data_IF_705377685850
#
_entry.id   IF_705377685850
#
_cell.length_a   1.000
_cell.length_b   1.000
_cell.length_c   1.000
_cell.angle_alpha   90.00
_cell.angle_beta   90.00
_cell.angle_gamma   90.00
#
_symmetry.space_group_name_H-M   'P 1'
#
loop_
_entity.id
_entity.type
_entity.pdbx_description
1 polymer ?
#
# COMPACT_ATOMS: atom_id res chain seq x y z
N UNK A 1 3.83 17.75 24.10
CA UNK A 1 5.02 18.39 23.52
C UNK A 1 4.84 17.15 22.30
N UNK A 2 4.47 18.15 21.12
CA UNK A 2 4.25 16.67 20.12
C UNK A 2 5.46 17.30 19.24
N UNK A 3 5.70 16.17 17.79
CA UNK A 3 6.49 16.06 16.94
C UNK A 3 6.03 17.47 16.05
N UNK A 4 6.92 17.99 15.77
CA UNK A 4 6.31 19.46 14.83
C UNK A 4 6.03 19.18 13.11
N UNK A 5 6.75 17.76 13.07
CA UNK A 5 6.97 16.87 11.36
C UNK A 5 6.01 15.99 11.92
N UNK A 6 6.26 15.35 10.12
CA UNK A 6 4.90 14.46 10.13
C UNK A 6 5.34 13.03 11.02
N UNK A 7 4.51 12.07 11.18
CA UNK A 7 4.67 10.70 12.19
C UNK A 7 4.19 10.12 10.96
N UNK A 8 5.29 8.82 10.87
CA UNK A 8 5.84 7.89 10.49
C UNK A 8 5.16 6.31 11.05
N UNK A 9 4.68 5.32 10.28
CA UNK A 9 4.86 4.17 10.99
C UNK A 9 5.38 3.43 10.20
N UNK A 10 5.95 2.31 10.59
CA UNK A 10 6.34 0.76 9.83
C UNK A 10 5.69 -0.34 10.76
N UNK A 11 4.93 -1.24 9.63
CA UNK A 11 4.32 -2.27 10.80
C UNK A 11 3.71 -2.92 9.40
N UNK A 12 4.05 -4.44 9.99
CA UNK A 12 3.95 -5.27 8.93
C UNK A 12 3.07 -5.99 9.96
N UNK A 13 2.10 -7.24 9.06
CA UNK A 13 1.08 -7.88 9.63
C UNK A 13 -0.34 -7.76 9.66
N UNK A 14 -1.48 -7.88 10.41
CA UNK A 14 -2.38 -7.92 11.18
C UNK A 14 -2.68 -6.53 11.11
N UNK A 15 -3.00 -5.12 10.89
CA UNK A 15 -3.34 -3.91 11.47
C UNK A 15 -5.26 -3.23 11.18
N UNK A 16 -5.68 -4.42 10.61
CA UNK A 16 -7.28 -3.61 10.06
C UNK A 16 -8.06 -2.93 11.38
N UNK A 17 -7.81 -3.62 12.99
CA UNK A 17 -8.68 -3.44 14.05
C UNK A 17 -7.88 -1.58 14.48
N UNK A 18 -6.63 -1.33 14.06
CA UNK A 18 -5.40 -0.10 14.89
C UNK A 18 -6.15 0.98 13.34
N UNK A 19 -6.47 0.92 11.81
CA UNK A 19 -6.19 1.58 11.15
C UNK A 19 -6.95 3.02 12.20
N UNK A 20 -8.15 3.05 12.05
CA UNK A 20 -8.82 4.09 12.55
C UNK A 20 -8.42 5.22 13.72
N UNK A 21 -7.60 4.37 14.94
CA UNK A 21 -6.62 4.88 15.91
C UNK A 21 -5.52 5.61 15.16
N UNK A 22 -4.71 4.80 13.93
CA UNK A 22 -3.51 6.01 13.47
C UNK A 22 -4.07 7.20 12.99
N UNK A 23 -5.34 7.14 12.50
CA UNK A 23 -5.85 8.13 11.90
C UNK A 23 -6.16 9.38 12.88
N UNK A 24 -6.74 9.05 14.41
CA UNK A 24 -7.89 9.91 15.36
C UNK A 24 -7.00 10.22 16.19
N UNK A 25 -6.35 9.02 16.66
CA UNK A 25 -5.53 8.72 18.02
C UNK A 25 -4.04 9.39 18.03
N UNK A 26 -3.07 8.92 16.84
CA UNK A 26 -1.89 9.09 16.74
C UNK A 26 -1.80 10.19 15.69
N UNK A 27 -2.53 9.99 14.78
CA UNK A 27 -2.29 11.04 13.97
C UNK A 27 -1.08 11.02 13.15
N UNK A 28 -1.07 9.72 12.39
CA UNK A 28 0.03 9.00 11.60
C UNK A 28 0.25 10.10 10.17
N UNK A 29 0.81 10.07 9.60
CA UNK A 29 0.92 11.05 8.04
C UNK A 29 1.61 10.08 7.08
N UNK A 30 2.10 9.09 7.70
CA UNK A 30 2.71 8.31 6.79
C UNK A 30 2.81 6.43 7.67
N UNK A 31 1.89 5.87 6.93
CA UNK A 31 2.34 4.19 6.81
C UNK A 31 2.93 3.41 6.05
N UNK A 32 4.47 3.38 6.65
CA UNK A 32 4.93 2.39 5.49
C UNK A 32 4.71 0.94 5.68
N UNK A 33 5.27 0.55 4.68
CA UNK A 33 4.87 -1.01 4.54
C UNK A 33 3.63 -1.94 5.21
N UNK A 34 2.30 -0.82 5.40
CA UNK A 34 1.00 -1.34 5.61
C UNK A 34 0.98 -3.10 5.14
N UNK A 35 0.58 -3.76 6.52
CA UNK A 35 1.31 -5.28 6.21
C UNK A 35 0.00 -5.40 5.35
N UNK A 36 0.32 -6.74 4.32
CA UNK A 36 -0.69 -7.52 3.13
C UNK A 36 -2.08 -8.13 3.77
N UNK A 37 -1.92 -8.37 4.88
CA UNK A 37 -3.22 -8.96 5.36
C UNK A 37 -4.32 -8.05 5.60
N UNK A 38 -3.87 -6.75 5.20
CA UNK A 38 -5.22 -5.86 5.21
C UNK A 38 -5.65 -5.26 4.19
N UNK A 39 -6.94 -5.76 3.83
CA UNK A 39 -7.41 -5.70 2.53
C UNK A 39 -7.35 -4.30 2.30
N UNK A 40 -7.04 -4.19 0.63
CA UNK A 40 -6.74 -2.54 0.38
C UNK A 40 -8.13 -1.82 0.26
N UNK A 41 -9.49 -2.54 0.16
CA UNK A 41 -10.56 -1.44 0.16
C UNK A 41 -10.83 -1.19 1.30
N UNK A 42 -10.09 -1.69 2.51
CA UNK A 42 -10.29 -1.27 3.96
C UNK A 42 -9.34 -0.21 4.09
N UNK A 43 -8.19 -0.30 3.45
CA UNK A 43 -6.80 0.64 3.73
C UNK A 43 -7.48 1.84 3.02
N UNK A 44 -8.27 1.81 1.89
CA UNK A 44 -8.99 2.98 1.22
C UNK A 44 -9.84 3.29 1.81
N UNK A 45 -10.79 3.06 2.82
CA UNK A 45 -11.71 3.32 2.84
C UNK A 45 -11.26 4.12 4.52
N UNK A 46 -10.62 3.40 5.27
CA UNK A 46 -10.42 3.67 6.65
C UNK A 46 -8.60 5.20 6.48
N UNK A 47 -8.05 4.82 5.70
CA UNK A 47 -6.80 5.62 5.65
C UNK A 47 -6.80 6.69 4.45
N UNK A 48 -7.52 6.19 3.48
CA UNK A 48 -7.61 6.72 2.30
C UNK A 48 -7.68 8.53 1.92
N UNK A 49 -6.54 9.34 1.58
CA UNK A 49 -6.53 10.34 1.53
C UNK A 49 -6.11 11.52 2.73
N UNK A 50 -6.13 10.62 3.87
CA UNK A 50 -5.63 10.72 5.41
C UNK A 50 -4.42 10.45 5.70
N UNK A 51 -3.36 10.03 5.14
CA UNK A 51 -2.02 9.35 5.41
C UNK A 51 -1.07 9.10 3.72
N UNK A 52 -0.23 9.17 3.61
CA UNK A 52 0.46 8.33 2.56
C UNK A 52 0.57 6.81 3.29
N UNK A 53 0.36 6.28 1.86
CA UNK A 53 0.41 4.61 2.18
C UNK A 53 1.05 4.00 0.97
N UNK A 54 1.98 3.34 1.78
CA UNK A 54 3.27 2.62 0.60
C UNK A 54 2.76 0.82 1.25
N UNK A 55 2.82 -0.07 0.34
CA UNK A 55 2.06 -1.83 0.61
C UNK A 55 1.77 -2.19 -0.60
N UNK A 56 0.78 -2.62 -0.61
CA UNK A 56 0.51 -4.00 0.10
C UNK A 56 0.54 -5.08 0.13
N UNK A 57 1.23 -5.66 -1.49
CA UNK A 57 1.75 -7.28 -2.38
C UNK A 57 1.98 -8.03 -0.83
N UNK A 58 1.38 -9.41 -1.19
CA UNK A 58 1.80 -10.16 -0.41
C UNK A 58 3.28 -11.08 -0.89
N UNK A 59 4.15 -10.28 -0.19
CA UNK A 59 5.81 -11.08 -0.32
C UNK A 59 5.49 -12.52 -1.06
N UNK A 60 4.66 -13.56 0.03
CA UNK A 60 4.63 -15.12 -0.44
C UNK A 60 3.96 -15.25 -2.08
N UNK A 61 3.47 -14.12 -2.26
CA UNK A 61 2.46 -14.28 -3.47
C UNK A 61 3.55 -13.93 -4.69
N UNK A 62 4.52 -12.70 -4.60
CA UNK A 62 5.42 -12.28 -5.07
C UNK A 62 6.63 -13.21 -5.41
N UNK A 63 6.78 -14.10 -4.34
CA UNK A 63 8.08 -15.37 -4.12
C UNK A 63 7.51 -17.01 -5.20
N UNK A 64 6.19 -16.25 -5.03
CA UNK A 64 5.70 -18.65 -5.46
C UNK A 64 4.64 -18.11 -6.56
N UNK A 65 4.06 -16.94 -6.55
CA UNK A 65 3.08 -16.47 -7.65
C UNK A 65 3.19 -16.77 -9.32
N UNK A 66 2.32 -16.71 -9.76
CA UNK A 66 2.92 -16.40 -11.18
C UNK A 66 2.90 -14.85 -11.69
N UNK A 67 3.21 -14.63 -12.69
CA UNK A 67 3.54 -13.18 -12.91
C UNK A 67 1.99 -12.39 -13.20
N UNK A 68 1.13 -12.83 -13.61
CA UNK A 68 -0.51 -12.83 -13.52
C UNK A 68 -1.06 -12.69 -12.56
N UNK A 69 -0.31 -13.27 -11.59
CA UNK A 69 -1.34 -13.23 -10.02
C UNK A 69 -0.65 -12.08 -9.34
N UNK A 70 0.48 -12.05 -9.59
CA UNK A 70 1.36 -10.36 -9.14
C UNK A 70 0.78 -8.98 -9.88
N UNK A 71 0.33 -9.17 -10.73
CA UNK A 71 0.04 -8.31 -11.52
C UNK A 71 -1.29 -7.79 -11.10
N UNK A 72 -2.29 -9.17 -11.17
CA UNK A 72 -3.47 -8.68 -10.73
C UNK A 72 -3.74 -8.46 -9.38
N UNK A 73 -2.86 -8.77 -8.29
CA UNK A 73 -2.53 -8.35 -6.83
C UNK A 73 -2.59 -7.28 -7.03
N UNK A 74 -1.53 -6.54 -7.81
CA UNK A 74 -0.62 -4.91 -7.85
C UNK A 74 -1.90 -4.12 -8.37
N UNK A 75 -2.44 -4.51 -9.54
CA UNK A 75 -3.88 -3.71 -10.16
C UNK A 75 -5.14 -3.78 -8.98
N UNK A 76 -5.41 -4.68 -8.68
CA UNK A 76 -6.44 -4.28 -7.35
C UNK A 76 -5.87 -3.23 -6.58
N UNK A 77 -4.66 -3.15 -6.15
CA UNK A 77 -4.47 -2.57 -4.49
C UNK A 77 -4.31 -1.03 -5.26
N UNK A 78 -4.10 -1.07 -6.95
CA UNK A 78 -4.10 0.66 -7.15
C UNK A 78 -5.29 0.75 -7.48
N UNK A 79 -6.10 0.00 -8.00
CA UNK A 79 -7.88 0.30 -7.91
C UNK A 79 -8.49 0.74 -7.12
N UNK A 80 -7.95 0.13 -5.68
CA UNK A 80 -8.57 0.53 -4.69
C UNK A 80 -7.70 2.17 -4.07
N UNK A 81 -6.93 2.43 -3.89
CA UNK A 81 -5.73 2.94 -3.01
C UNK A 81 -5.32 4.09 -3.64
N UNK A 82 -5.24 3.94 -5.27
CA UNK A 82 -4.79 5.65 -6.11
C UNK A 82 -5.53 6.35 -6.15
N UNK A 83 -6.87 6.48 -6.54
CA UNK A 83 -7.81 7.40 -6.17
C UNK A 83 -7.99 7.93 -5.15
N UNK A 84 -7.15 7.70 -4.06
CA UNK A 84 -7.25 8.56 -3.03
C UNK A 84 -6.24 9.67 -2.78
N UNK A 85 -5.22 9.39 -3.69
CA UNK A 85 -4.06 9.58 -3.57
C UNK A 85 -3.13 9.46 -2.39
N UNK A 86 -2.02 9.84 -2.19
CA UNK A 86 -1.00 9.73 -1.41
C UNK A 86 -0.68 8.15 -1.34
N UNK A 87 -0.53 7.14 -2.53
CA UNK A 87 -0.11 5.98 -2.53
C UNK A 87 0.92 5.41 -2.95
N UNK A 88 1.91 4.62 -2.42
CA UNK A 88 3.01 4.41 -3.33
C UNK A 88 2.65 2.72 -3.44
N UNK A 89 2.84 1.76 -4.35
CA UNK A 89 2.74 0.56 -4.53
C UNK A 89 3.87 -0.15 -4.19
N UNK A 90 3.74 -1.31 -3.28
CA UNK A 90 4.68 -1.48 -3.43
C UNK A 90 4.52 -3.16 -2.46
N UNK A 91 5.76 -4.01 -1.80
CA UNK A 91 5.40 -5.06 -0.83
C UNK A 91 5.19 -4.87 0.85
N UNK A 92 3.79 -5.58 1.14
CA UNK A 92 3.53 -5.22 2.54
C UNK A 92 3.78 -6.43 3.66
N UNK A 93 5.20 -6.39 3.53
CA UNK A 93 6.44 -6.76 4.08
C UNK A 93 7.74 -6.84 3.56
N UNK A 94 8.92 -7.46 3.94
CA UNK A 94 9.73 -7.62 2.74
C UNK A 94 10.18 -8.68 2.00
N UNK A 95 10.59 -8.10 0.58
CA UNK A 95 10.35 -8.91 -0.37
C UNK A 95 11.44 -10.06 -0.01
N UNK A 96 10.96 -11.58 0.27
CA UNK A 96 11.82 -12.87 -0.11
C UNK A 96 12.99 -12.80 -0.62
N UNK A 97 14.20 -13.47 -0.04
CA UNK A 97 15.28 -14.22 -1.56
C UNK A 97 15.33 -15.06 -2.01
N UNK A 98 15.04 -14.57 -3.15
CA UNK A 98 14.77 -15.96 -4.35
C UNK A 98 13.22 -15.39 -5.06
N UNK A 99 12.54 -14.24 -4.77
CA UNK A 99 11.61 -13.49 -5.44
C UNK A 99 11.99 -13.46 -7.37
N UNK A 100 11.22 -13.93 -8.18
CA UNK A 100 11.65 -14.16 -9.15
C UNK A 100 11.31 -12.35 -9.81
N UNK A 101 12.58 -11.57 -10.54
CA UNK A 101 12.51 -10.49 -11.20
C UNK A 101 11.22 -9.97 -12.07
N UNK A 102 10.89 -11.19 -12.89
CA UNK A 102 9.46 -10.76 -13.54
C UNK A 102 8.55 -10.71 -13.02
N UNK A 103 8.23 -11.29 -11.50
CA UNK A 103 7.22 -10.74 -10.39
C UNK A 103 7.68 -9.40 -10.08
N UNK A 104 8.99 -9.17 -9.57
CA UNK A 104 9.03 -7.78 -9.53
C UNK A 104 8.95 -6.67 -10.28
N UNK A 105 9.35 -6.73 -11.69
CA UNK A 105 9.00 -6.30 -12.80
C UNK A 105 7.44 -5.87 -12.94
N UNK A 106 6.51 -7.13 -12.32
CA UNK A 106 5.35 -6.77 -12.25
C UNK A 106 4.48 -6.36 -12.17
N UNK A 107 5.12 -5.70 -10.79
CA UNK A 107 4.59 -4.01 -9.91
C UNK A 107 4.71 -3.33 -10.91
N UNK A 108 5.96 -2.72 -11.33
CA UNK A 108 6.15 -1.51 -12.33
C UNK A 108 4.97 -1.65 -13.62
N UNK A 109 4.90 -2.85 -14.05
CA UNK A 109 4.07 -3.01 -15.38
C UNK A 109 2.74 -2.59 -15.02
N UNK A 110 2.54 -3.17 -13.82
CA UNK A 110 0.55 -3.08 -13.58
C UNK A 110 0.89 -1.56 -13.46
N UNK A 111 1.68 -0.73 -12.79
CA UNK A 111 1.14 0.72 -12.29
C UNK A 111 1.49 1.99 -13.71
N UNK A 112 2.37 1.07 -14.29
CA UNK A 112 2.61 1.83 -15.75
C UNK A 112 1.12 1.35 -16.63
N UNK A 113 0.52 0.21 -16.62
CA UNK A 113 -1.19 -0.17 -16.91
C UNK A 113 -1.79 1.02 -16.32
N UNK A 114 -1.93 0.81 -15.65
CA UNK A 114 -2.99 1.69 -14.76
C UNK A 114 -2.67 3.08 -14.76
N UNK A 115 -1.84 3.62 -14.93
CA UNK A 115 -1.25 5.27 -15.38
C UNK A 115 -1.28 5.93 -14.04
N UNK A 116 -1.27 7.65 -14.17
CA UNK A 116 -1.73 8.17 -13.50
C UNK A 116 -3.33 8.46 -13.35
N UNK A 117 -3.47 8.06 -12.05
CA UNK A 117 -5.16 8.94 -11.92
C UNK A 117 -5.06 10.96 -12.08
N UNK A 118 -6.20 11.24 -12.90
CA UNK A 118 -6.31 12.74 -12.65
C UNK A 118 -6.15 13.02 -10.75
N UNK A 119 -5.09 13.44 -10.49
CA UNK A 119 -5.39 13.50 -9.03
C UNK A 119 -6.49 15.20 -8.96
N UNK A 120 -7.46 14.51 -8.78
CA UNK A 120 -8.55 15.43 -8.16
C UNK A 120 -8.27 16.29 -6.69
N UNK A 121 -7.58 17.34 -6.90
CA UNK A 121 -7.17 18.33 -5.65
C UNK A 121 -8.06 18.07 -4.75
N UNK A 122 -7.83 17.54 -3.64
CA UNK A 122 -8.60 17.62 -2.48
C UNK A 122 -9.39 19.29 -2.51
N UNK A 123 -10.41 19.55 -2.40
CA UNK A 123 -11.19 20.45 -2.70
C UNK A 123 -11.28 21.15 -0.94
#
# INVERSE_FOLDING_TARGET
QGFRNGRALHMCGQSTHLLRSLVEDLRISSFDVFGYLVEPEIAARDLGGQMYLWGNINPMLMLDGSKSQVREAALRALRAMAPCGGFMLGDGANICPGTPLENLAALTEAAEEYGFPEVVSPR
#
